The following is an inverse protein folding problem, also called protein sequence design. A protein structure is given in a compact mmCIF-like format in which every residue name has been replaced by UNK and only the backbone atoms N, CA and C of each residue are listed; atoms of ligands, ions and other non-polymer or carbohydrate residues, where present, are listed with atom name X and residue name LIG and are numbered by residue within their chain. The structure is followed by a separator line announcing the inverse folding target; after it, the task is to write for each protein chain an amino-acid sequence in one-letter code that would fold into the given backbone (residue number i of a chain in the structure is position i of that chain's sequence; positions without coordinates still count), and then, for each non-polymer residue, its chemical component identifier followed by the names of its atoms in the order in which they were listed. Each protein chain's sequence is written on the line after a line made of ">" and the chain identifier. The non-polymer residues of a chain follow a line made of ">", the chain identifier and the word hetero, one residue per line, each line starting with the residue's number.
data_IF_528459258439
#
_entry.id   IF_528459258439
#
_cell.length_a   1.000
_cell.length_b   1.000
_cell.length_c   1.000
_cell.angle_alpha   90.00
_cell.angle_beta   90.00
_cell.angle_gamma   90.00
#
_symmetry.space_group_name_H-M   'P 1'
#
loop_
_entity.id
_entity.type
_entity.pdbx_description
1 polymer ?
#
# COMPACT_ATOMS: atom_id res chain seq x y z
N UNK A 1 18.33 2.93 4.34
CA UNK A 1 19.37 2.94 3.51
C UNK A 1 18.87 2.63 1.92
N UNK A 2 19.47 3.35 1.13
CA UNK A 2 18.68 3.46 -0.23
C UNK A 2 19.30 2.77 -1.20
N UNK A 3 20.50 2.11 -0.89
CA UNK A 3 21.47 1.19 -1.47
C UNK A 3 20.74 -0.39 -2.29
N UNK A 4 19.79 -0.72 -2.36
CA UNK A 4 18.91 -1.38 -3.38
C UNK A 4 17.35 -1.10 -3.73
N UNK A 5 17.17 -0.36 -4.44
CA UNK A 5 15.68 0.44 -5.19
C UNK A 5 15.04 -1.34 -6.20
N UNK A 6 13.49 -1.21 -5.43
CA UNK A 6 13.14 -2.30 -6.06
C UNK A 6 12.01 -1.81 -7.02
N UNK A 7 11.94 -2.11 -8.49
CA UNK A 7 11.29 -1.55 -9.54
C UNK A 7 10.09 -2.32 -9.53
N UNK A 8 8.75 -1.86 -9.58
CA UNK A 8 7.82 -2.97 -9.96
C UNK A 8 6.94 -1.97 -11.68
N UNK A 9 7.24 -2.50 -12.91
CA UNK A 9 5.82 -2.57 -13.63
C UNK A 9 5.39 -3.27 -14.23
N UNK A 10 3.85 -2.56 -14.09
CA UNK A 10 2.55 -3.52 -14.11
C UNK A 10 2.44 -4.31 -13.28
N UNK A 11 3.09 -4.75 -12.12
CA UNK A 11 2.55 -5.19 -11.30
C UNK A 11 0.99 -5.74 -10.63
N UNK A 12 0.99 -7.11 -11.29
CA UNK A 12 -0.01 -8.31 -10.68
C UNK A 12 -0.16 -8.70 -9.31
N UNK A 13 -1.06 -8.92 -8.43
CA UNK A 13 -1.09 -9.72 -7.30
C UNK A 13 -1.71 -10.41 -7.13
N UNK A 14 -0.85 -11.74 -6.66
CA UNK A 14 -2.17 -12.96 -6.14
C UNK A 14 -2.02 -12.67 -4.80
N UNK A 15 -3.16 -13.46 -4.16
CA UNK A 15 -2.99 -13.57 -2.59
C UNK A 15 -2.75 -15.16 -1.98
N UNK A 16 -2.20 -15.73 -1.49
CA UNK A 16 -1.92 -17.06 -1.23
C UNK A 16 -2.56 -17.45 -0.38
N UNK A 17 -3.34 -17.13 1.01
CA UNK A 17 -4.09 -17.71 1.56
C UNK A 17 -5.27 -16.28 2.57
N UNK A 18 -6.18 -16.42 3.03
CA UNK A 18 -6.80 -15.23 3.76
C UNK A 18 -6.18 -14.78 5.38
N UNK A 19 -4.47 -15.36 5.11
CA UNK A 19 -4.64 -14.72 6.60
C UNK A 19 -3.92 -13.43 5.93
N UNK A 20 -4.52 -12.52 7.41
CA UNK A 20 -4.62 -11.13 7.76
C UNK A 20 -3.17 -10.91 8.72
N UNK A 21 -1.98 -9.62 8.27
CA UNK A 21 -1.57 -9.25 8.96
C UNK A 21 -1.77 -7.52 9.43
N UNK A 22 -1.71 -7.22 10.51
CA UNK A 22 -1.91 -6.04 10.55
C UNK A 22 -0.67 -4.61 10.87
N UNK A 23 -0.61 -3.98 9.50
CA UNK A 23 0.62 -2.91 9.92
C UNK A 23 0.20 -1.36 10.15
N UNK A 24 0.69 -0.80 10.93
CA UNK A 24 -0.04 0.89 11.33
C UNK A 24 1.21 1.26 9.32
N UNK A 25 -0.15 1.44 8.83
CA UNK A 25 0.53 2.37 7.09
C UNK A 25 0.27 4.09 7.72
N UNK A 26 0.91 4.72 6.73
CA UNK A 26 0.92 5.86 6.73
C UNK A 26 1.00 5.83 4.86
N UNK A 27 0.36 7.38 4.63
CA UNK A 27 0.83 7.87 2.74
C UNK A 27 1.39 9.24 2.66
N UNK A 28 2.41 9.43 1.72
CA UNK A 28 2.53 10.57 1.54
C UNK A 28 1.82 11.72 0.97
N UNK A 29 0.93 11.35 0.25
CA UNK A 29 -0.23 11.63 -0.15
C UNK A 29 -1.64 12.55 0.89
N UNK A 30 -1.48 11.76 2.56
CA UNK A 30 -1.48 11.98 3.52
C UNK A 30 -1.31 12.17 4.60
N UNK A 31 -0.23 13.44 4.39
CA UNK A 31 0.39 13.76 5.84
C UNK A 31 -0.43 14.08 6.95
N UNK A 32 0.71 12.99 7.74
CA UNK A 32 0.03 13.28 9.03
C UNK A 32 -0.73 12.64 9.87
N UNK A 33 -1.40 11.11 8.84
CA UNK A 33 -1.88 10.60 9.46
C UNK A 33 -1.58 8.87 9.65
N UNK A 34 -1.73 8.27 9.81
CA UNK A 34 -1.44 6.97 10.14
C UNK A 34 -2.72 6.18 11.47
N UNK A 35 -2.49 4.97 10.56
CA UNK A 35 -3.93 4.04 11.19
C UNK A 35 -3.40 2.28 10.69
N UNK A 36 -3.94 1.65 11.66
CA UNK A 36 -3.31 0.34 11.75
C UNK A 36 -4.75 -0.24 10.14
N UNK A 37 -4.32 -0.97 9.41
CA UNK A 37 -4.64 -1.59 8.17
C UNK A 37 -4.43 -2.68 8.44
N UNK A 38 -5.27 -4.22 7.90
CA UNK A 38 -5.53 -5.68 7.78
C UNK A 38 -5.01 -5.57 6.34
N UNK A 39 -4.23 -5.90 5.80
CA UNK A 39 -3.76 -7.24 4.53
C UNK A 39 -2.94 -8.59 4.57
N UNK A 40 -3.76 -9.38 3.60
CA UNK A 40 -3.00 -10.52 3.71
C UNK A 40 -1.51 -10.63 3.29
N UNK A 41 -1.11 -11.27 4.33
CA UNK A 41 0.33 -11.44 5.41
C UNK A 41 1.21 -11.63 4.23
N UNK A 42 0.78 -12.88 3.37
CA UNK A 42 2.11 -12.95 1.93
C UNK A 42 0.92 -13.10 0.52
N UNK A 43 1.59 -12.11 -0.21
CA UNK A 43 1.59 -11.63 -1.88
C UNK A 43 2.41 -12.46 -2.37
N UNK A 44 1.80 -12.69 -3.72
CA UNK A 44 3.03 -13.26 -4.67
C UNK A 44 2.81 -12.01 -6.31
N UNK A 45 3.82 -11.25 -6.33
CA UNK A 45 3.71 -10.42 -7.54
C UNK A 45 4.53 -11.19 -8.62
N UNK A 46 3.33 -10.45 -9.89
CA UNK A 46 4.84 -10.35 -11.11
C UNK A 46 4.58 -9.27 -11.93
N UNK A 47 5.58 -8.96 -11.80
CA UNK A 47 6.21 -7.31 -12.63
C UNK A 47 7.45 -7.58 -13.70
N UNK A 48 7.56 -6.97 -14.15
CA UNK A 48 8.97 -6.16 -15.35
C UNK A 48 9.59 -5.82 -13.74
N UNK A 49 10.87 -5.75 -14.02
CA UNK A 49 12.19 -4.99 -13.53
C UNK A 49 11.69 -3.65 -14.52
N UNK A 50 13.20 -2.87 -13.88
CA UNK A 50 13.38 -1.98 -14.67
C UNK A 50 14.13 -2.55 -16.26
N UNK A 51 14.82 -3.23 -16.33
CA UNK A 51 15.10 -4.20 -17.49
C UNK A 51 14.20 -4.13 -18.55
N UNK A 52 12.69 -4.24 -17.79
CA UNK A 52 11.84 -5.32 -18.75
C UNK A 52 11.63 -6.27 -18.51
N UNK A 53 12.31 -6.81 -17.32
CA UNK A 53 12.65 -8.13 -17.71
C UNK A 53 11.48 -9.02 -16.66
N UNK A 54 10.81 -9.91 -16.57
CA UNK A 54 9.97 -10.44 -15.74
C UNK A 54 10.00 -11.16 -15.05
N UNK A 55 9.94 -10.72 -13.64
CA UNK A 55 10.23 -11.29 -12.39
C UNK A 55 8.84 -12.13 -11.93
N UNK A 56 8.51 -13.32 -10.94
CA UNK A 56 7.79 -13.89 -10.01
C UNK A 56 8.63 -13.79 -8.69
N UNK A 57 7.41 -13.40 -7.42
CA UNK A 57 8.35 -13.20 -6.37
C UNK A 57 7.05 -13.16 -5.40
N UNK A 58 7.87 -14.07 -3.83
CA UNK A 58 6.79 -14.22 -2.80
C UNK A 58 7.43 -12.84 -1.60
N UNK A 59 6.67 -11.80 -1.11
CA UNK A 59 6.50 -11.10 -0.28
C UNK A 59 5.67 -11.28 0.99
N UNK A 60 6.17 -10.99 2.22
CA UNK A 60 5.99 -11.03 3.65
C UNK A 60 6.15 -10.08 4.02
N UNK A 61 5.54 -9.64 5.43
CA UNK A 61 5.94 -8.72 6.39
C UNK A 61 5.53 -7.30 6.03
N UNK A 62 6.41 -6.36 6.33
CA UNK A 62 6.27 -5.01 5.56
C UNK A 62 6.61 -5.26 4.31
N UNK A 63 7.15 -5.65 3.64
CA UNK A 63 7.28 -5.75 2.38
C UNK A 63 6.07 -6.06 1.05
N UNK A 64 5.33 -6.78 1.94
CA UNK A 64 4.17 -7.33 1.73
C UNK A 64 2.82 -6.54 1.69
N UNK A 65 2.78 -5.37 2.80
CA UNK A 65 2.02 -4.26 2.98
C UNK A 65 2.63 -3.15 2.30
N UNK A 66 3.84 -2.79 2.04
CA UNK A 66 4.29 -1.85 0.97
C UNK A 66 3.82 -2.23 -0.32
N UNK A 67 4.01 -3.48 -0.58
CA UNK A 67 3.49 -3.50 -2.10
C UNK A 67 2.46 -3.48 -2.62
N UNK A 68 1.31 -3.94 -1.82
CA UNK A 68 -0.12 -3.75 -1.78
C UNK A 68 -0.77 -2.15 -1.58
N UNK A 69 0.26 -1.32 -1.02
CA UNK A 69 -0.12 -0.21 -0.78
C UNK A 69 0.17 0.30 -1.98
N UNK A 70 1.35 0.40 -2.49
CA UNK A 70 1.38 1.22 -3.56
C UNK A 70 0.75 0.60 -5.25
N UNK A 71 0.13 -0.52 -4.99
CA UNK A 71 -0.50 -1.63 -6.00
C UNK A 71 -2.12 -1.00 -5.60
N UNK A 72 -2.48 -0.48 -4.76
CA UNK A 72 -3.77 0.20 -4.21
C UNK A 72 -3.50 1.95 -5.20
N UNK A 73 -2.62 2.27 -5.30
CA UNK A 73 -2.57 3.63 -6.04
C UNK A 73 -2.62 3.86 -7.41
N UNK A 74 -1.90 2.47 -7.54
CA UNK A 74 -2.40 2.42 -9.53
C UNK A 74 -3.94 2.27 -9.58
N UNK A 75 -4.38 0.99 -8.58
CA UNK A 75 -5.95 1.26 -9.07
C UNK A 75 -6.80 2.37 -8.08
N UNK A 76 -6.30 3.32 -8.38
CA UNK A 76 -6.88 4.65 -7.26
C UNK A 76 -7.27 5.04 -6.28
N UNK A 77 -6.93 3.53 -5.10
CA UNK A 77 -7.52 3.07 -3.73
C UNK A 77 -6.50 3.90 -2.94
N UNK A 78 -6.53 4.61 -1.68
CA UNK A 78 -6.06 4.78 -0.68
C UNK A 78 -5.99 3.78 0.79
N UNK A 79 -5.12 3.93 1.43
CA UNK A 79 -5.37 2.80 2.69
C UNK A 79 -6.24 3.43 3.68
N UNK A 80 -6.68 4.80 3.21
CA UNK A 80 -7.72 5.20 4.17
C UNK A 80 -9.38 4.03 3.22
N UNK A 81 -9.27 4.18 3.10
CA UNK A 81 -10.27 3.53 2.16
C UNK A 81 -11.04 2.16 2.77
N UNK A 82 -10.13 1.32 3.23
CA UNK A 82 -10.26 0.91 4.42
C UNK A 82 -10.94 0.94 5.65
N UNK A 83 -10.27 1.66 6.15
CA UNK A 83 -11.36 2.43 7.10
C UNK A 83 -12.91 2.64 6.94
N UNK A 84 -13.52 2.59 8.80
CA UNK A 84 -14.94 3.09 9.00
C UNK A 84 -15.00 3.97 7.98
N UNK A 85 -16.50 4.40 6.97
CA UNK A 85 -16.64 5.26 7.34
C UNK A 85 -16.71 7.26 7.84
N UNK A 86 -16.96 6.84 8.78
CA UNK A 86 -16.49 8.00 10.01
C UNK A 86 -15.29 8.05 10.20
N UNK A 87 -14.46 7.54 10.42
CA UNK A 87 -12.83 7.53 10.37
C UNK A 87 -12.14 8.15 9.04
N UNK A 88 -12.74 8.11 7.94
CA UNK A 88 -12.13 8.38 6.45
C UNK A 88 -12.77 9.44 6.56
N UNK A 89 -14.03 10.01 6.93
CA UNK A 89 -15.20 11.16 6.71
C UNK A 89 -13.82 12.31 8.02
N UNK A 90 -13.75 11.83 9.13
CA UNK A 90 -12.78 12.87 9.87
C UNK A 90 -11.59 13.18 9.22
N UNK A 91 -10.84 12.24 9.12
CA UNK A 91 -9.48 12.49 8.03
C UNK A 91 -9.31 13.44 6.90
N UNK A 92 -10.88 13.10 5.80
CA UNK A 92 -10.78 14.20 4.74
C UNK A 92 -11.06 16.02 5.27
N UNK A 93 -11.75 15.84 6.69
CA UNK A 93 -12.24 17.13 7.53
C UNK A 93 -10.70 17.64 7.84
N UNK A 94 -9.62 16.75 8.41
CA UNK A 94 -8.60 17.41 9.00
C UNK A 94 -7.71 17.53 7.61
N UNK A 95 -7.60 17.03 6.27
CA UNK A 95 -7.10 17.27 5.31
C UNK A 95 -7.54 18.39 4.55
N UNK A 96 -8.61 18.51 4.72
CA UNK A 96 -8.71 20.00 3.74
C UNK A 96 -8.82 21.26 4.96
N UNK A 97 -8.69 21.18 6.00
CA UNK A 97 -8.55 22.19 7.41
C UNK A 97 -6.82 22.46 6.75
N UNK A 98 -5.83 21.39 6.66
CA UNK A 98 -4.43 21.56 6.86
C UNK A 98 -4.15 22.34 5.20
N UNK A 99 -5.21 22.22 3.81
CA UNK A 99 -4.85 22.19 3.00
C UNK A 99 -4.94 24.18 2.75
N UNK A 100 -5.84 25.08 4.03
CA UNK A 100 -6.21 26.15 3.74
C UNK A 100 -5.48 26.92 4.84
N UNK A 101 -4.58 26.44 5.37
CA UNK A 101 -3.37 27.06 5.97
C UNK A 101 -2.03 27.11 5.15
#
# INVERSE_FOLDING_TARGET
>A
DYSDPQIFINPEMSIVDETLSTYTEGCLSIPGVQENIERPSVVIITASDANGDIFKAEYTGLMATCIQHEIDHLNGKLFVDYLSPLKRQLIRKKMKKNKAN
#
